data_IF_409489429276
#
_entry.id   IF_409489429276
#
_cell.length_a   1.000
_cell.length_b   1.000
_cell.length_c   1.000
_cell.angle_alpha   90.00
_cell.angle_beta   90.00
_cell.angle_gamma   90.00
#
_symmetry.space_group_name_H-M   'P 1'
#
loop_
_entity.id
_entity.type
_entity.pdbx_description
1 polymer ?
#
# COMPACT_ATOMS: atom_id res chain seq x y z
N UNK A 1 -38.68 -36.56 -1.42
CA UNK A 1 -38.13 -35.75 -0.08
C UNK A 1 -36.70 -35.08 -1.22
N UNK A 2 -36.23 -35.29 -2.05
CA UNK A 2 -35.28 -34.93 -2.95
C UNK A 2 -35.80 -33.17 -3.73
N UNK A 3 -37.34 -33.54 -4.42
CA UNK A 3 -37.54 -32.44 -4.85
C UNK A 3 -37.91 -31.21 -3.89
N UNK A 4 -38.42 -31.45 -3.29
CA UNK A 4 -38.51 -30.36 -2.16
C UNK A 4 -37.38 -29.57 -1.23
N UNK A 5 -36.42 -30.25 -1.24
CA UNK A 5 -34.72 -29.60 -0.66
C UNK A 5 -34.27 -29.18 -2.10
N UNK A 6 -35.06 -29.63 -3.42
CA UNK A 6 -34.28 -28.63 -4.49
C UNK A 6 -34.75 -27.62 -5.03
N UNK A 7 -36.33 -27.82 -4.66
CA UNK A 7 -37.10 -26.54 -4.82
C UNK A 7 -36.56 -25.03 -3.60
N UNK A 8 -36.76 -25.58 -2.01
CA UNK A 8 -36.18 -24.64 -1.51
C UNK A 8 -35.19 -24.25 -1.62
N UNK A 9 -33.90 -24.85 -2.27
CA UNK A 9 -32.27 -23.96 -2.34
C UNK A 9 -32.80 -23.25 -3.69
N UNK A 10 -33.55 -23.89 -4.96
CA UNK A 10 -33.89 -23.02 -5.93
C UNK A 10 -34.26 -21.58 -5.18
N UNK A 11 -35.20 -21.29 -4.55
CA UNK A 11 -36.13 -20.59 -3.78
C UNK A 11 -35.11 -19.51 -2.52
N UNK A 12 -34.18 -19.87 -2.44
CA UNK A 12 -33.50 -19.44 -1.40
C UNK A 12 -32.28 -18.60 -2.41
N UNK A 13 -31.68 -19.39 -3.27
CA UNK A 13 -30.86 -18.58 -4.69
C UNK A 13 -31.92 -17.32 -4.83
N UNK A 14 -33.04 -16.93 -4.74
CA UNK A 14 -33.52 -15.72 -5.13
C UNK A 14 -33.36 -14.78 -4.61
N UNK A 15 -33.36 -15.21 -3.47
CA UNK A 15 -33.56 -14.02 -2.38
C UNK A 15 -31.86 -13.50 -1.95
N UNK A 16 -31.20 -13.98 -2.76
CA UNK A 16 -29.47 -13.39 -2.27
C UNK A 16 -29.24 -12.69 -3.85
N UNK A 17 -29.54 -11.36 -2.86
CA UNK A 17 -28.70 -10.38 -3.63
C UNK A 17 -27.04 -10.39 -3.94
N UNK A 18 -27.01 -10.53 -4.68
CA UNK A 18 -25.28 -10.45 -4.92
C UNK A 18 -25.10 -8.91 -5.91
N UNK A 19 -24.97 -7.95 -5.19
CA UNK A 19 -25.00 -6.66 -5.54
C UNK A 19 -23.30 -6.01 -6.20
N UNK A 20 -23.59 -5.90 -7.41
CA UNK A 20 -22.36 -5.42 -7.60
C UNK A 20 -21.78 -3.67 -7.74
N UNK A 21 -22.92 -3.10 -7.13
CA UNK A 21 -22.90 -1.87 -7.00
C UNK A 21 -23.38 -1.05 -5.07
N UNK A 22 -22.93 -0.17 -5.03
CA UNK A 22 -22.66 0.54 -3.93
C UNK A 22 -23.86 1.04 -3.25
N UNK A 23 -24.14 1.70 -4.78
CA UNK A 23 -25.84 2.16 -4.69
C UNK A 23 -26.71 1.70 -5.76
N UNK A 24 -27.93 1.79 -5.16
CA UNK A 24 -29.00 1.32 -5.95
C UNK A 24 -29.51 1.97 -6.92
N UNK A 25 -28.89 3.19 -6.69
CA UNK A 25 -29.21 4.38 -7.88
C UNK A 25 -27.60 4.80 -8.85
N UNK A 26 -28.18 4.17 -9.97
CA UNK A 26 -26.78 4.22 -11.06
C UNK A 26 -26.52 6.27 -11.35
N UNK A 27 -27.41 7.04 -11.33
CA UNK A 27 -26.96 8.45 -11.38
C UNK A 27 -26.69 8.88 -10.21
N UNK A 28 -26.12 8.22 -8.84
CA UNK A 28 -25.39 8.83 -8.20
C UNK A 28 -24.13 8.30 -7.88
N UNK A 29 -22.94 8.58 -7.94
CA UNK A 29 -21.47 7.93 -7.50
C UNK A 29 -21.68 7.99 -5.90
N UNK A 30 -20.65 6.57 -5.49
CA UNK A 30 -20.69 6.96 -4.07
C UNK A 30 -18.98 7.73 -3.94
N UNK A 31 -19.47 8.82 -3.66
CA UNK A 31 -18.02 9.71 -3.59
C UNK A 31 -17.01 9.90 -2.22
N UNK A 32 -15.93 9.32 -2.47
CA UNK A 32 -14.92 8.81 -1.78
C UNK A 32 -14.10 9.61 -0.93
N UNK A 33 -14.55 11.21 -1.33
CA UNK A 33 -14.52 12.77 -1.00
C UNK A 33 -14.96 13.55 -2.17
N UNK A 34 -15.39 14.16 -1.50
CA UNK A 34 -16.25 15.54 -1.58
C UNK A 34 -15.97 16.72 -1.01
N UNK A 35 -13.97 17.18 -1.27
CA UNK A 35 -13.74 18.56 -0.59
C UNK A 35 -13.06 19.12 -2.08
N UNK A 36 -13.15 20.85 -1.95
CA UNK A 36 -12.34 21.23 -2.72
C UNK A 36 -11.09 21.01 -3.03
N UNK A 37 -9.98 21.26 -4.26
CA UNK A 37 -9.02 20.86 -4.51
C UNK A 37 -8.53 19.87 -5.30
N UNK A 38 -7.69 19.44 -6.31
CA UNK A 38 -7.56 18.20 -6.28
C UNK A 38 -7.62 16.73 -5.45
N UNK A 39 -7.77 15.89 -5.55
CA UNK A 39 -8.00 14.34 -5.47
C UNK A 39 -7.38 13.94 -6.71
N UNK A 40 -6.23 13.35 -6.50
CA UNK A 40 -4.84 13.01 -7.40
C UNK A 40 -4.24 11.41 -7.37
N UNK A 41 -4.07 10.65 -8.07
CA UNK A 41 -3.58 9.42 -8.02
C UNK A 41 -4.18 8.38 -7.52
N UNK A 42 -5.62 8.39 -7.46
CA UNK A 42 -5.61 7.10 -6.37
C UNK A 42 -5.71 6.12 -6.82
N UNK A 43 -4.97 5.02 -5.18
CA UNK A 43 -4.77 3.92 -5.55
C UNK A 43 -5.53 2.72 -4.83
N UNK A 44 -5.95 1.68 -4.98
CA UNK A 44 -6.98 1.46 -3.90
C UNK A 44 -6.20 -0.14 -3.91
N UNK A 45 -7.02 -1.02 -2.64
CA UNK A 45 -6.53 -2.70 -1.83
C UNK A 45 -7.56 -2.91 -1.75
N UNK A 46 -7.81 -4.34 -1.78
CA UNK A 46 -9.22 -4.95 -1.08
C UNK A 46 -8.68 -5.54 0.13
N UNK A 47 -9.69 -5.21 0.62
CA UNK A 47 -9.68 -6.14 2.39
C UNK A 47 -10.69 -7.33 2.06
N UNK A 48 -9.87 -8.34 3.67
CA UNK A 48 -10.65 -9.47 3.20
C UNK A 48 -11.77 -9.68 4.05
N UNK A 49 -12.49 -8.59 4.20
CA UNK A 49 -13.98 -8.40 4.75
C UNK A 49 -14.74 -8.19 3.37
N UNK A 50 -14.11 -8.24 1.98
CA UNK A 50 -15.11 -7.92 0.89
C UNK A 50 -14.91 -5.99 0.75
N UNK A 51 -14.42 -5.40 1.81
CA UNK A 51 -14.19 -4.22 1.45
C UNK A 51 -13.02 -3.49 0.81
N UNK A 52 -12.43 -2.19 0.97
CA UNK A 52 -11.53 -1.54 -0.19
C UNK A 52 -10.86 -0.44 1.05
N UNK A 53 -9.25 -0.30 0.77
CA UNK A 53 -8.78 0.81 1.14
C UNK A 53 -8.64 1.77 -0.33
N UNK A 54 -8.79 2.93 -0.13
CA UNK A 54 -8.67 4.12 -1.15
C UNK A 54 -8.00 5.26 -0.71
N UNK A 55 -6.44 5.33 -1.12
CA UNK A 55 -5.68 6.24 -0.53
C UNK A 55 -5.32 7.08 -1.69
N UNK A 56 -5.41 8.13 -1.78
CA UNK A 56 -4.86 9.94 -2.55
C UNK A 56 -3.97 10.59 -2.00
N UNK A 57 -3.61 11.47 -3.08
CA UNK A 57 -3.17 12.92 -3.04
C UNK A 57 -4.32 13.70 -2.48
N UNK A 58 -4.51 14.55 -1.96
CA UNK A 58 -5.31 15.49 -1.48
C UNK A 58 -5.02 16.83 -1.71
N UNK A 59 -5.49 18.01 -2.11
CA UNK A 59 -5.24 19.19 -2.48
C UNK A 59 -6.20 20.49 -2.03
N UNK A 60 -6.68 20.14 -0.83
CA UNK A 60 -7.88 20.67 -0.10
C UNK A 60 -7.27 21.90 0.86
N UNK A 61 -5.85 21.33 0.99
CA UNK A 61 -5.21 22.35 1.77
C UNK A 61 -4.05 23.56 1.09
N UNK A 62 -4.32 23.47 0.08
CA UNK A 62 -3.48 24.43 -0.70
C UNK A 62 -1.94 23.98 -1.21
N UNK A 63 -2.07 22.10 -0.50
CA UNK A 63 -0.45 21.50 -0.47
C UNK A 63 -1.37 20.28 -0.48
N UNK A 64 -0.45 19.35 -1.33
CA UNK A 64 -0.84 17.29 -1.76
C UNK A 64 -0.22 17.07 -0.18
N UNK A 65 -1.42 16.60 0.55
CA UNK A 65 -1.63 15.94 1.73
C UNK A 65 -1.78 14.19 1.18
N UNK A 66 -1.51 13.08 1.77
CA UNK A 66 -2.12 11.66 1.61
C UNK A 66 -3.32 11.74 2.50
N UNK A 67 -4.28 10.91 2.14
CA UNK A 67 -5.35 10.59 2.67
C UNK A 67 -5.73 9.22 2.25
N UNK A 68 -6.67 8.58 3.18
CA UNK A 68 -7.13 6.99 3.26
C UNK A 68 -8.42 7.11 3.54
N UNK A 69 -9.23 6.24 2.97
CA UNK A 69 -10.82 6.04 3.44
C UNK A 69 -10.55 4.26 3.07
N UNK A 70 -11.30 3.85 4.03
CA UNK A 70 -11.65 2.49 4.04
C UNK A 70 -13.27 2.51 3.70
N UNK A 71 -13.93 1.40 3.11
CA UNK A 71 -14.91 1.09 2.32
C UNK A 71 -15.12 -0.18 3.12
N UNK A 72 -16.27 -0.80 3.96
CA UNK A 72 -16.63 -1.84 3.82
C UNK A 72 -17.35 -2.48 2.63
N UNK A 73 -17.93 -3.96 3.03
CA UNK A 73 -18.08 -4.71 1.92
C UNK A 73 -20.02 -4.15 1.55
N UNK A 74 -20.48 -2.94 2.04
CA UNK A 74 -21.42 -2.44 1.80
C UNK A 74 -21.50 -1.05 1.34
N UNK A 75 -19.96 -0.41 0.95
CA UNK A 75 -19.62 0.86 0.38
C UNK A 75 -19.64 2.18 1.18
N UNK A 76 -20.02 1.66 2.85
CA UNK A 76 -19.85 2.50 3.78
C UNK A 76 -18.44 3.14 4.16
N UNK A 77 -18.29 4.31 4.11
CA UNK A 77 -16.97 5.00 4.54
C UNK A 77 -17.07 4.34 6.35
N UNK A 78 -15.72 4.08 6.48
CA UNK A 78 -15.40 3.57 7.79
C UNK A 78 -14.72 4.63 8.49
N UNK A 79 -13.78 5.55 8.21
CA UNK A 79 -13.37 6.51 8.56
C UNK A 79 -14.63 8.02 8.17
N UNK A 80 -13.77 8.99 8.60
CA UNK A 80 -14.46 10.32 8.32
C UNK A 80 -15.03 10.60 7.12
N UNK A 81 -16.04 11.57 6.95
CA UNK A 81 -16.36 11.69 5.34
C UNK A 81 -15.40 12.04 4.26
N UNK A 82 -14.57 12.75 4.56
CA UNK A 82 -13.96 12.93 3.36
C UNK A 82 -12.18 12.54 3.86
N UNK A 83 -11.86 10.84 4.54
CA UNK A 83 -10.84 10.47 4.87
C UNK A 83 -10.23 10.82 6.31
N UNK A 84 -9.50 9.73 6.06
CA UNK A 84 -8.27 10.07 7.71
C UNK A 84 -6.78 10.20 6.90
N UNK A 85 -6.56 11.37 7.82
CA UNK A 85 -5.15 12.16 7.26
C UNK A 85 -4.36 11.20 7.91
N UNK A 86 -3.28 10.66 6.70
CA UNK A 86 -1.86 10.05 7.00
C UNK A 86 -0.93 11.14 7.09
N UNK A 87 -0.94 12.21 5.76
CA UNK A 87 0.46 12.60 6.10
C UNK A 87 0.33 14.20 5.54
N UNK A 88 0.53 14.86 5.82
CA UNK A 88 0.53 16.55 5.38
C UNK A 88 1.68 16.98 5.39
N UNK A 89 2.87 16.40 5.75
CA UNK A 89 4.36 16.31 5.19
C UNK A 89 4.72 17.23 4.31
N UNK A 90 5.68 18.11 4.00
CA UNK A 90 5.62 18.44 2.38
C UNK A 90 5.91 17.92 1.13
N UNK A 91 5.03 18.20 0.27
CA UNK A 91 5.41 17.70 -0.79
C UNK A 91 6.76 17.94 -1.98
N UNK A 92 7.05 17.45 -2.93
CA UNK A 92 8.10 18.23 -3.74
C UNK A 92 6.73 19.04 -4.75
N UNK A 93 7.05 19.69 -6.11
CA UNK A 93 6.36 20.39 -6.58
C UNK A 93 5.13 19.66 -7.64
N UNK A 94 5.84 18.39 -7.63
CA UNK A 94 5.63 17.22 -8.86
C UNK A 94 5.28 15.55 -7.85
N UNK A 95 4.06 15.38 -7.97
CA UNK A 95 3.86 13.91 -7.09
C UNK A 95 4.67 13.05 -7.63
N UNK A 96 5.18 11.66 -6.82
CA UNK A 96 5.98 10.79 -7.18
C UNK A 96 4.76 9.70 -7.25
N UNK A 97 4.78 8.60 -8.18
CA UNK A 97 3.52 7.54 -7.61
C UNK A 97 4.42 6.72 -6.39
N UNK A 98 3.63 5.87 -6.02
CA UNK A 98 3.25 5.14 -4.42
C UNK A 98 2.38 4.14 -4.60
N UNK A 99 2.21 3.36 -3.49
CA UNK A 99 1.61 2.34 -3.12
C UNK A 99 0.52 2.11 -2.04
N UNK A 100 0.23 1.16 -1.85
CA UNK A 100 -0.75 0.46 -0.73
C UNK A 100 -0.99 -1.47 -0.99
N UNK A 101 -0.36 -1.90 0.20
CA UNK A 101 -0.75 -3.72 0.13
C UNK A 101 -1.47 -3.50 2.08
N UNK A 102 -2.44 -4.37 1.41
CA UNK A 102 -3.23 -4.85 2.97
C UNK A 102 -2.29 -6.40 3.34
N UNK A 103 -2.60 -6.14 4.81
CA UNK A 103 -1.84 -7.54 5.23
C UNK A 103 -2.71 -8.49 5.56
N UNK A 104 -2.64 -9.33 6.08
CA UNK A 104 -4.12 -10.88 6.51
C UNK A 104 -4.81 -10.47 7.91
N UNK A 105 -4.29 -9.01 8.37
CA UNK A 105 -5.39 -8.43 9.36
C UNK A 105 -5.43 -7.11 8.85
N UNK A 106 -5.76 -7.19 7.82
CA UNK A 106 -6.39 -5.92 6.76
C UNK A 106 -5.90 -4.46 7.25
N UNK A 107 -4.57 -4.70 8.18
CA UNK A 107 -3.92 -3.45 8.19
C UNK A 107 -3.25 -2.78 6.72
N UNK A 108 -3.22 -1.69 6.69
CA UNK A 108 -3.02 -1.01 5.39
C UNK A 108 -1.22 -0.27 5.52
N UNK A 109 -0.64 -1.27 5.04
CA UNK A 109 0.51 -0.64 4.19
C UNK A 109 0.78 0.44 3.09
N UNK A 110 1.07 1.95 3.68
CA UNK A 110 1.37 2.75 2.69
C UNK A 110 2.38 3.29 2.48
N UNK A 111 3.01 3.13 1.55
CA UNK A 111 4.32 3.72 1.03
C UNK A 111 4.33 4.61 0.09
N UNK A 112 5.15 5.98 0.95
CA UNK A 112 4.88 6.91 -0.57
C UNK A 112 6.64 7.96 -0.27
N UNK A 113 6.50 8.92 -0.86
CA UNK A 113 7.75 10.03 -0.48
C UNK A 113 7.20 11.13 -0.46
N UNK A 114 7.79 12.22 0.20
CA UNK A 114 7.85 13.22 0.98
C UNK A 114 9.16 13.89 1.07
N UNK A 115 9.17 14.92 1.51
CA UNK A 115 10.50 16.08 1.39
C UNK A 115 10.59 16.56 3.11
N UNK A 116 10.16 16.05 4.03
CA UNK A 116 10.30 16.44 5.85
C UNK A 116 11.34 16.50 6.38
N UNK A 117 12.29 15.73 5.40
CA UNK A 117 14.04 15.71 5.90
C UNK A 117 14.61 16.59 4.78
N UNK A 118 13.99 17.89 4.12
CA UNK A 118 14.39 18.74 3.75
C UNK A 118 14.30 19.22 2.29
N UNK A 119 15.13 19.55 1.23
CA UNK A 119 14.65 19.40 -0.15
C UNK A 119 14.61 18.57 -1.01
N UNK A 120 15.10 16.84 -0.67
CA UNK A 120 14.76 16.01 -1.27
C UNK A 120 13.88 15.20 -0.98
N UNK A 121 13.20 14.12 -1.89
CA UNK A 121 11.88 13.25 -1.56
C UNK A 121 12.72 12.00 -0.84
N UNK A 122 12.41 11.29 0.19
CA UNK A 122 12.81 9.92 0.84
C UNK A 122 11.63 9.45 0.67
N UNK A 123 11.94 7.72 1.23
CA UNK A 123 10.13 7.35 1.21
C UNK A 123 10.32 7.11 2.76
N UNK A 124 8.75 7.33 2.79
CA UNK A 124 8.16 6.80 4.09
C UNK A 124 6.96 5.72 3.75
N UNK A 125 7.15 5.08 5.33
CA UNK A 125 6.01 4.35 5.26
C UNK A 125 4.81 4.02 6.31
N UNK A 126 3.67 4.08 6.50
CA UNK A 126 2.40 4.27 7.35
C UNK A 126 1.89 2.69 7.53
N UNK A 127 1.61 2.20 8.73
CA UNK A 127 1.26 1.09 8.81
C UNK A 127 -0.22 1.36 9.69
N UNK A 128 -1.59 1.42 9.29
CA UNK A 128 -3.03 1.34 9.40
C UNK A 128 -3.82 0.54 9.79
N UNK A 129 -4.21 0.49 11.06
CA UNK A 129 -5.11 -0.38 11.51
C UNK A 129 -6.43 -0.50 10.57
N UNK A 130 -7.82 -1.15 10.52
CA UNK A 130 -8.83 -1.04 10.03
C UNK A 130 -9.65 0.13 10.59
N UNK A 131 -9.62 0.01 12.40
CA UNK A 131 -9.90 1.22 13.06
C UNK A 131 -9.10 2.48 12.74
N UNK A 132 -8.23 2.78 11.90
CA UNK A 132 -7.35 3.97 11.75
C UNK A 132 -6.14 4.33 13.03
N UNK A 133 -5.84 3.43 13.21
CA UNK A 133 -5.22 3.72 14.30
C UNK A 133 -3.56 3.30 13.69
N UNK A 134 -2.38 4.47 13.98
CA UNK A 134 -1.53 4.26 13.10
C UNK A 134 -0.15 3.64 14.36
N UNK A 135 -0.04 2.38 13.64
CA UNK A 135 0.57 1.67 14.18
C UNK A 135 2.30 1.34 14.23
N UNK A 136 2.64 2.36 13.10
CA UNK A 136 4.06 2.53 13.02
C UNK A 136 4.55 4.04 13.96
N UNK A 137 2.96 4.39 14.55
CA UNK A 137 3.76 5.87 15.21
C UNK A 137 2.94 6.86 13.90
N UNK A 138 2.58 8.70 14.57
CA UNK A 138 2.05 9.44 14.01
C UNK A 138 2.37 9.79 12.71
N UNK A 139 4.02 9.74 12.75
CA UNK A 139 4.65 10.12 11.39
C UNK A 139 5.39 9.17 10.77
N UNK A 140 4.56 7.70 10.79
CA UNK A 140 4.88 6.58 10.36
C UNK A 140 6.95 6.49 10.38
N UNK A 141 7.24 5.43 9.18
CA UNK A 141 8.94 5.29 9.63
C UNK A 141 9.10 5.68 8.21
N UNK A 142 10.43 6.22 8.71
CA UNK A 142 11.77 6.51 7.39
C UNK A 142 12.24 5.35 7.00
N UNK A 143 12.02 4.94 5.52
CA UNK A 143 12.80 3.90 5.05
C UNK A 143 14.05 4.46 3.95
N UNK A 144 14.53 5.60 4.02
CA UNK A 144 15.66 6.12 3.39
C UNK A 144 16.86 5.71 4.76
N UNK A 145 18.11 5.33 4.07
CA UNK A 145 19.37 5.24 4.54
C UNK A 145 20.30 6.49 4.05
N UNK A 146 19.81 7.20 3.01
CA UNK A 146 20.56 7.97 2.30
C UNK A 146 20.08 10.00 2.51
N UNK A 147 20.73 10.94 2.73
CA UNK A 147 20.22 12.18 3.08
C UNK A 147 20.45 13.03 1.73
N UNK A 148 21.39 12.49 0.76
CA UNK A 148 21.90 13.47 -0.38
C UNK A 148 21.44 13.15 -1.56
N UNK A 149 20.63 11.83 -1.69
CA UNK A 149 19.68 11.72 -3.13
C UNK A 149 18.47 11.67 -2.99
N UNK A 150 17.54 11.93 -4.20
CA UNK A 150 16.05 11.78 -4.15
C UNK A 150 15.95 10.16 -4.45
N UNK A 151 15.00 9.93 -3.60
CA UNK A 151 14.69 8.10 -3.54
C UNK A 151 13.13 8.35 -4.10
N UNK A 152 12.57 7.49 -5.13
CA UNK A 152 11.49 7.50 -6.01
C UNK A 152 11.19 6.28 -6.12
N UNK A 153 9.20 6.55 -6.36
CA UNK A 153 8.33 5.22 -7.11
C UNK A 153 8.60 4.09 -6.01
N UNK A 154 8.37 4.30 -4.79
CA UNK A 154 8.35 3.26 -3.23
C UNK A 154 6.98 2.40 -3.74
N UNK A 155 7.34 1.31 -3.77
CA UNK A 155 6.14 0.14 -3.40
C UNK A 155 6.19 -0.71 -2.27
N UNK A 156 5.19 -1.46 -1.71
CA UNK A 156 5.01 -2.35 -0.91
C UNK A 156 4.36 -3.43 -0.70
N UNK A 157 5.01 -4.63 -0.50
CA UNK A 157 4.19 -5.59 -0.62
C UNK A 157 3.94 -6.45 0.68
N UNK A 158 2.98 -6.79 1.42
CA UNK A 158 2.27 -7.31 2.65
C UNK A 158 2.56 -8.59 2.69
N UNK A 159 3.72 -9.52 2.75
CA UNK A 159 3.66 -11.29 2.80
C UNK A 159 2.44 -12.22 4.32
N UNK A 160 2.38 -12.81 3.52
CA UNK A 160 1.37 -14.20 4.31
C UNK A 160 1.82 -14.48 5.71
N UNK A 161 3.53 -14.02 5.78
CA UNK A 161 4.29 -14.50 7.14
C UNK A 161 4.48 -12.92 8.19
N UNK A 162 2.95 -12.25 7.43
CA UNK A 162 3.10 -10.97 8.31
C UNK A 162 4.37 -9.52 8.58
N UNK A 163 4.96 -9.66 7.23
CA UNK A 163 5.75 -9.14 7.11
C UNK A 163 5.63 -8.41 5.91
N UNK A 164 6.63 -6.76 5.77
CA UNK A 164 6.17 -6.04 4.60
C UNK A 164 7.83 -5.76 3.90
N UNK A 165 7.68 -5.77 2.67
CA UNK A 165 8.86 -5.50 1.45
C UNK A 165 8.35 -4.49 0.63
N UNK A 166 9.36 -3.39 1.07
CA UNK A 166 9.56 -2.34 0.31
C UNK A 166 10.64 -2.46 -0.57
N UNK A 167 10.54 -1.54 -2.15
CA UNK A 167 11.11 -1.45 -2.72
C UNK A 167 11.35 0.22 -3.37
N UNK A 168 11.78 0.63 -3.82
CA UNK A 168 12.87 1.88 -4.59
C UNK A 168 13.56 1.84 -5.29
N UNK A 169 13.75 3.38 -5.87
CA UNK A 169 14.42 3.77 -6.77
C UNK A 169 15.36 4.94 -5.92
N UNK A 170 16.66 4.93 -6.49
CA UNK A 170 17.69 6.30 -6.59
C UNK A 170 17.64 6.83 -7.83
N UNK A 171 17.59 8.29 -7.57
CA UNK A 171 17.38 9.58 -9.00
C UNK A 171 19.21 9.86 -8.74
N UNK A 172 20.00 8.95 -9.08
CA UNK A 172 21.23 9.39 -9.43
C UNK A 172 21.83 8.14 -10.61
N UNK A 173 22.79 8.59 -11.11
CA UNK A 173 23.26 8.11 -12.10
C UNK A 173 24.70 7.34 -11.67
N UNK A 174 24.49 5.64 -12.01
CA UNK A 174 23.85 4.80 -12.43
C UNK A 174 22.48 4.93 -11.24
N UNK A 175 21.13 4.63 -11.81
CA UNK A 175 19.70 4.37 -11.14
C UNK A 175 19.67 3.22 -10.15
N UNK A 176 19.89 2.83 -8.79
CA UNK A 176 19.83 1.96 -7.91
C UNK A 176 18.40 1.77 -7.37
N UNK A 177 18.16 0.30 -7.35
CA UNK A 177 16.57 -0.11 -7.04
C UNK A 177 17.18 -0.56 -5.22
N UNK A 178 16.37 -0.83 -4.34
CA UNK A 178 16.50 -1.03 -3.23
C UNK A 178 15.26 -1.86 -2.45
N UNK A 179 15.30 -2.68 -1.36
CA UNK A 179 14.65 -3.29 -0.83
C UNK A 179 15.01 -3.36 0.18
N UNK A 180 13.99 -3.35 1.00
CA UNK A 180 13.92 -3.42 2.84
C UNK A 180 12.59 -4.39 3.11
N UNK A 181 13.06 -5.18 4.50
CA UNK A 181 12.04 -5.99 4.67
C UNK A 181 11.70 -5.74 6.25
N UNK A 182 10.39 -5.09 6.58
CA UNK A 182 10.29 -5.47 8.08
C UNK A 182 8.95 -5.94 8.58
N UNK A 183 9.43 -6.95 9.77
CA UNK A 183 8.17 -7.86 10.46
C UNK A 183 7.14 -6.87 11.03
N UNK A 184 6.17 -7.56 11.34
CA UNK A 184 5.28 -7.38 12.08
C UNK A 184 5.68 -6.88 13.70
N UNK A 185 5.73 -5.11 13.66
CA UNK A 185 6.80 -5.08 15.08
C UNK A 185 6.89 -3.31 14.36
N UNK A 186 7.98 -2.32 15.25
CA UNK A 186 8.68 -1.71 14.95
C UNK A 186 10.08 -1.92 14.66
N UNK A 187 10.72 -3.10 14.88
CA UNK A 187 11.94 -3.73 14.58
C UNK A 187 12.39 -3.98 13.11
N UNK A 188 13.33 -3.11 13.07
CA UNK A 188 13.74 -3.46 11.31
C UNK A 188 14.57 -4.67 11.88
N UNK A 189 14.38 -5.39 10.84
CA UNK A 189 15.68 -6.96 10.91
C UNK A 189 16.74 -6.92 9.77
N UNK A 190 16.49 -5.63 9.44
CA UNK A 190 17.73 -5.14 8.52
C UNK A 190 17.98 -3.62 8.68
N UNK A 191 19.48 -3.45 9.19
CA UNK A 191 19.74 -1.84 9.60
C UNK A 191 20.03 -1.01 8.65
N UNK A 192 19.99 -1.67 6.92
CA UNK A 192 20.52 -1.12 6.46
C UNK A 192 19.50 -1.94 4.99
N UNK A 193 18.90 -0.75 4.39
CA UNK A 193 18.45 -1.32 2.49
C UNK A 193 19.47 -2.13 1.89
N UNK A 194 19.47 -3.55 1.14
CA UNK A 194 20.13 -4.13 0.28
C UNK A 194 20.12 -3.76 -0.87
N UNK A 195 21.14 -2.74 -1.38
CA UNK A 195 21.35 -2.67 -2.73
C UNK A 195 21.19 -3.80 -3.64
N UNK A 196 20.62 -3.93 -4.47
CA UNK A 196 20.31 -4.70 -4.94
C UNK A 196 21.00 -4.05 -6.72
N UNK A 197 22.52 -4.56 -7.30
CA UNK A 197 22.74 -4.32 -8.82
C UNK A 197 22.30 -4.86 -9.16
N UNK A 198 21.67 -4.16 -10.86
CA UNK A 198 20.95 -4.78 -11.99
C UNK A 198 21.79 -5.97 -12.55
N UNK A 199 21.36 -7.28 -13.29
CA UNK A 199 22.66 -8.74 -13.48
C UNK A 199 22.79 -8.10 -14.83
N UNK A 200 21.69 -7.71 -15.89
CA UNK A 200 21.92 -8.27 -16.93
C UNK A 200 23.00 -7.73 -18.04
N UNK A 201 24.13 -7.05 -17.92
CA UNK A 201 25.43 -6.64 -18.39
C UNK A 201 25.41 -5.64 -19.89
N UNK A 202 23.87 -5.18 -19.72
CA UNK A 202 23.31 -3.70 -20.37
C UNK A 202 23.19 -2.73 -19.19
N UNK A 203 23.06 -1.35 -19.64
CA UNK A 203 22.71 -0.24 -18.88
C UNK A 203 21.59 0.22 -18.25
N UNK A 204 21.09 -1.18 -18.59
CA UNK A 204 19.60 -1.11 -18.68
C UNK A 204 19.42 -2.53 -17.80
N UNK A 205 18.44 -2.82 -17.06
CA UNK A 205 17.26 -3.70 -16.51
C UNK A 205 16.88 -3.27 -15.26
N UNK A 206 15.28 -4.13 -14.71
CA UNK A 206 14.37 -4.04 -13.22
C UNK A 206 14.66 -5.19 -12.86
N UNK A 207 14.31 -5.57 -11.68
CA UNK A 207 13.18 -6.19 -11.01
C UNK A 207 14.18 -6.81 -9.43
N UNK A 208 13.32 -6.96 -8.76
CA UNK A 208 13.02 -7.15 -7.62
C UNK A 208 13.55 -8.39 -6.71
N UNK A 209 14.02 -8.82 -5.81
CA UNK A 209 14.41 -9.85 -4.68
C UNK A 209 13.49 -9.84 -3.45
N UNK A 210 12.86 -11.13 -2.79
CA UNK A 210 12.15 -11.38 -1.89
C UNK A 210 12.86 -12.34 -1.18
N UNK A 211 13.11 -12.13 0.02
CA UNK A 211 13.92 -13.35 1.20
C UNK A 211 11.99 -13.42 2.14
N UNK A 212 11.83 -14.71 2.53
CA UNK A 212 10.99 -15.16 3.28
C UNK A 212 11.87 -15.94 4.67
N UNK A 213 11.59 -15.28 5.91
CA UNK A 213 12.48 -16.00 7.10
C UNK A 213 11.27 -17.18 7.83
N UNK A 214 12.57 -18.28 7.97
CA UNK A 214 11.78 -19.68 8.79
C UNK A 214 12.59 -19.93 9.59
N UNK A 215 12.71 -19.99 11.03
CA UNK A 215 13.73 -19.76 12.07
C UNK A 215 14.83 -19.47 12.18
N UNK A 216 16.55 -19.91 12.82
CA UNK A 216 17.41 -19.60 12.99
C UNK A 216 18.84 -19.60 12.06
N UNK A 217 18.21 -20.54 11.00
CA UNK A 217 19.42 -20.35 9.76
C UNK A 217 18.89 -20.59 8.73
N UNK A 218 19.49 -19.40 7.91
CA UNK A 218 19.14 -18.80 6.69
C UNK A 218 19.88 -20.16 5.75
N UNK A 219 19.03 -20.69 4.88
CA UNK A 219 19.07 -21.25 3.56
C UNK A 219 19.15 -20.62 2.11
N UNK A 220 20.39 -20.47 1.49
CA UNK A 220 20.35 -20.40 0.51
C UNK A 220 19.33 -21.11 -0.29
N UNK A 221 18.85 -20.83 -1.44
CA UNK A 221 17.93 -22.02 -2.48
C UNK A 221 18.35 -20.86 -3.52
N UNK A 222 19.27 -21.10 -4.23
CA UNK A 222 19.45 -21.02 -5.51
C UNK A 222 18.57 -21.38 -6.49
N UNK A 223 17.96 -20.35 -7.26
CA UNK A 223 16.57 -20.85 -8.12
C UNK A 223 17.25 -20.39 -9.53
N UNK A 224 17.61 -21.58 -10.04
CA UNK A 224 18.82 -21.22 -11.88
C UNK A 224 20.09 -22.19 -11.32
N UNK A 225 20.30 -23.46 -11.12
CA UNK A 225 21.07 -24.01 -12.29
C UNK A 225 20.26 -24.44 -13.14
N UNK A 226 20.40 -24.01 -14.47
CA UNK A 226 20.43 -24.98 -15.36
C UNK A 226 21.48 -25.50 -15.95
N UNK A 227 22.16 -26.61 -16.58
CA UNK A 227 22.77 -27.57 -16.35
C UNK A 227 23.88 -26.65 -17.73
#
# INVERSE_FOLDING_TARGET
>A
MKLAIMTALVFLAFFMNINAQWTNNTAINNAICDTTGDQATPKIAATSDGGCYIVWFDNRGGSYAVYLQKLDAAGNHMFGKNGLLISNNPQNTSLQDFNISVDASDNAAIVFTDRRNGTILNPFAYLISPTGAFLWGPNGVSLTDSIGVSQNIPVVSATSDGNYVFAWTYNNIPQWGSTLKIQSGTTLIYNYPKLVKSDNGSTNNELVCLYRKSGNNIQHKDLYTEV
#
